data_IF_314141720415
#
_entry.id   IF_314141720415
#
_cell.length_a   1.000
_cell.length_b   1.000
_cell.length_c   1.000
_cell.angle_alpha   90.00
_cell.angle_beta   90.00
_cell.angle_gamma   90.00
#
_symmetry.space_group_name_H-M   'P 1'
#
loop_
_entity.id
_entity.type
_entity.pdbx_description
1 polymer ?
#
# COMPACT_ATOMS: atom_id res chain seq x y z
N UNK A 1 12.60 -9.11 4.03
CA UNK A 1 11.15 -9.35 4.04
C UNK A 1 10.82 -10.12 2.94
N UNK A 2 10.46 -11.14 2.99
CA UNK A 2 9.78 -11.88 1.65
C UNK A 2 8.19 -11.02 1.24
N UNK A 3 8.12 -11.44 -0.01
CA UNK A 3 6.72 -11.21 -0.22
C UNK A 3 5.03 -11.72 0.63
N UNK A 4 5.65 -12.80 0.97
CA UNK A 4 4.73 -13.89 1.65
C UNK A 4 4.48 -13.40 3.21
N UNK A 5 5.68 -13.19 3.56
CA UNK A 5 5.29 -12.36 4.78
C UNK A 5 4.77 -11.11 5.12
N UNK A 6 4.97 -10.12 4.02
CA UNK A 6 4.01 -9.00 3.86
C UNK A 6 2.83 -9.22 3.58
N UNK A 7 2.19 -10.11 2.80
CA UNK A 7 0.85 -10.52 2.68
C UNK A 7 0.40 -11.21 3.85
N UNK A 8 0.34 -11.52 4.91
CA UNK A 8 0.64 -12.53 6.23
C UNK A 8 0.33 -11.59 6.97
N UNK A 9 1.20 -10.43 6.67
CA UNK A 9 1.19 -9.28 7.74
C UNK A 9 -0.23 -8.30 7.63
N UNK A 10 -0.22 -8.19 6.44
CA UNK A 10 -1.70 -7.57 5.92
C UNK A 10 -2.90 -7.78 6.40
N UNK A 11 -2.85 -9.62 5.90
CA UNK A 11 -4.35 -10.55 6.14
C UNK A 11 -4.22 -10.20 7.97
N UNK A 12 -3.13 -10.14 8.69
CA UNK A 12 -3.05 -10.19 10.16
C UNK A 12 -3.84 -9.04 10.96
N UNK A 13 -3.51 -7.68 10.08
CA UNK A 13 -4.14 -6.41 10.43
C UNK A 13 -5.76 -6.92 10.46
N UNK A 14 -5.97 -7.66 9.78
CA UNK A 14 -7.44 -7.43 9.20
C UNK A 14 -8.68 -8.19 10.35
N UNK A 15 -9.56 -7.51 10.47
CA UNK A 15 -10.91 -7.81 11.34
C UNK A 15 -10.87 -7.36 12.93
N UNK A 16 -9.75 -6.07 13.38
CA UNK A 16 -9.45 -5.75 14.44
C UNK A 16 -9.91 -4.09 14.94
N UNK A 17 -10.59 -3.64 13.90
CA UNK A 17 -11.90 -2.99 14.11
C UNK A 17 -11.02 -1.39 13.93
N UNK A 18 -9.75 -1.01 13.17
CA UNK A 18 -9.01 0.09 12.85
C UNK A 18 -9.93 0.93 12.38
N UNK A 19 -9.18 2.21 12.57
CA UNK A 19 -10.05 3.63 12.38
C UNK A 19 -9.29 4.15 11.37
N UNK A 20 -10.42 4.35 10.70
CA UNK A 20 -9.48 5.25 9.30
C UNK A 20 -9.19 6.30 10.13
N UNK A 21 -7.78 6.91 10.52
CA UNK A 21 -7.27 7.95 10.63
C UNK A 21 -5.63 8.59 9.72
N UNK A 22 -5.92 9.49 8.80
CA UNK A 22 -5.27 10.22 7.75
C UNK A 22 -4.05 11.17 8.47
N UNK A 23 -3.12 10.57 7.94
CA UNK A 23 -1.70 10.63 8.68
C UNK A 23 -1.20 9.67 9.96
N UNK A 24 -2.05 9.03 10.10
CA UNK A 24 -1.97 7.87 11.37
C UNK A 24 -1.12 6.50 10.77
N UNK A 25 -0.98 5.87 11.76
CA UNK A 25 -0.39 4.54 11.22
C UNK A 25 1.22 4.17 10.85
N UNK A 26 1.78 3.21 10.90
CA UNK A 26 2.52 3.13 10.06
C UNK A 26 4.08 3.76 10.71
N UNK A 27 4.26 4.25 11.47
CA UNK A 27 5.54 4.75 12.49
C UNK A 27 6.38 3.79 12.82
N UNK A 28 5.92 2.52 13.43
CA UNK A 28 7.18 1.92 13.57
C UNK A 28 6.70 0.29 12.82
N UNK A 29 7.80 0.01 11.78
CA UNK A 29 7.35 -0.97 11.16
C UNK A 29 7.65 -2.19 12.11
N UNK A 30 8.26 -2.72 13.60
CA UNK A 30 8.50 -3.97 14.21
C UNK A 30 7.31 -3.86 15.32
N UNK A 31 5.64 -3.35 15.38
CA UNK A 31 5.04 -3.02 15.82
C UNK A 31 4.21 -4.46 15.61
N UNK A 32 3.63 -5.01 15.94
CA UNK A 32 2.59 -6.22 16.11
C UNK A 32 1.71 -5.62 15.19
N UNK A 33 0.88 -4.40 15.23
CA UNK A 33 0.03 -4.28 14.44
C UNK A 33 0.23 -2.23 13.61
N UNK A 34 -0.60 -2.15 12.31
CA UNK A 34 0.10 -0.88 11.65
C UNK A 34 -0.74 0.42 12.30
N UNK A 35 -1.90 0.13 13.51
CA UNK A 35 -2.38 1.34 14.49
C UNK A 35 -1.21 1.86 15.15
N UNK A 36 -1.64 3.29 15.14
CA UNK A 36 -1.07 4.11 16.85
C UNK A 36 -2.10 3.55 17.61
N UNK A 37 -1.80 4.17 19.19
CA UNK A 37 -2.55 4.12 20.76
C UNK A 37 -3.95 4.81 20.30
N UNK A 38 -4.27 5.09 19.55
CA UNK A 38 -5.95 5.83 19.25
C UNK A 38 -6.33 4.55 18.57
N UNK A 39 -5.88 3.04 17.76
CA UNK A 39 -6.06 2.44 16.49
C UNK A 39 -6.32 3.09 15.67
N UNK A 40 -5.80 4.30 14.76
CA UNK A 40 -5.71 5.01 14.05
C UNK A 40 -4.42 4.76 12.98
N UNK A 41 -5.09 4.05 11.64
CA UNK A 41 -4.39 4.03 10.65
C UNK A 41 -4.66 4.43 9.04
N UNK A 42 -4.16 5.35 7.96
CA UNK A 42 -4.04 5.23 6.92
C UNK A 42 -3.47 3.97 5.50
N UNK A 43 -3.96 4.84 4.70
CA UNK A 43 -3.57 3.39 3.61
C UNK A 43 -2.15 3.73 3.57
N UNK A 44 -1.05 4.51 3.17
CA UNK A 44 0.10 4.39 3.26
C UNK A 44 0.80 4.08 4.28
N UNK A 45 0.10 4.46 5.80
CA UNK A 45 0.58 4.02 6.99
C UNK A 45 0.38 2.32 7.12
N UNK A 46 -0.45 1.77 6.96
CA UNK A 46 -0.73 0.39 6.69
C UNK A 46 0.25 -0.33 5.84
N UNK A 47 0.75 0.21 4.48
CA UNK A 47 1.54 -0.72 3.57
C UNK A 47 2.89 -0.30 3.65
N UNK A 48 3.14 0.29 4.39
CA UNK A 48 4.75 0.51 5.04
C UNK A 48 4.78 -0.10 5.90
N UNK A 49 3.88 -0.54 7.09
CA UNK A 49 3.93 -1.30 8.47
C UNK A 49 4.08 -2.68 7.54
N UNK A 50 3.00 -2.93 6.48
CA UNK A 50 3.36 -4.16 5.71
C UNK A 50 4.66 -4.73 5.18
N UNK A 51 5.00 -3.81 4.74
CA UNK A 51 6.52 -3.98 4.33
C UNK A 51 7.39 -3.94 5.24
N UNK A 52 7.26 -3.62 6.54
CA UNK A 52 8.19 -3.32 7.20
C UNK A 52 9.16 -2.11 7.27
N UNK A 53 8.50 -1.33 6.22
CA UNK A 53 9.21 -0.19 6.28
C UNK A 53 9.09 1.36 7.40
N UNK A 54 9.65 2.09 7.49
CA UNK A 54 9.06 3.11 8.55
C UNK A 54 8.09 3.84 7.67
N UNK A 55 7.30 4.93 7.71
CA UNK A 55 6.41 5.76 6.72
C UNK A 55 7.33 6.77 6.91
N UNK A 56 8.35 7.20 7.69
CA UNK A 56 9.36 8.71 7.81
C UNK A 56 10.47 7.88 7.37
N UNK A 57 11.24 8.32 6.33
CA UNK A 57 12.75 8.32 6.48
C UNK A 57 13.48 9.49 6.64
N UNK A 58 14.14 9.28 7.76
CA UNK A 58 14.36 10.48 8.71
C UNK A 58 15.86 10.53 8.39
N UNK A 59 16.82 9.77 7.75
CA UNK A 59 18.15 10.18 6.68
C UNK A 59 17.95 10.75 5.55
N UNK A 60 16.50 10.81 4.50
CA UNK A 60 16.05 11.62 3.48
C UNK A 60 15.27 12.76 4.00
N UNK A 61 14.18 12.84 5.16
CA UNK A 61 13.57 13.59 4.93
C UNK A 61 12.54 13.60 4.32
N UNK A 62 12.27 11.94 3.75
CA UNK A 62 10.86 11.71 3.25
C UNK A 62 9.86 10.86 4.30
N UNK A 63 8.80 11.28 3.87
CA UNK A 63 7.32 10.58 4.07
C UNK A 63 7.00 10.22 2.78
N UNK A 64 6.50 8.28 2.95
CA UNK A 64 5.70 8.21 1.78
C UNK A 64 4.72 7.60 2.05
N UNK A 65 4.08 9.24 0.98
CA UNK A 65 2.58 9.07 1.54
C UNK A 65 2.47 8.11 -0.01
N UNK A 66 1.25 8.37 -0.21
CA UNK A 66 0.62 7.84 -1.94
C UNK A 66 1.52 8.44 -2.84
N UNK A 67 2.03 9.98 -3.00
CA UNK A 67 1.66 10.66 -3.68
C UNK A 67 3.79 10.19 -4.22
N UNK A 68 4.16 10.16 -2.74
CA UNK A 68 5.59 9.60 -3.22
C UNK A 68 6.16 8.48 -3.64
N UNK A 69 5.14 7.77 -2.82
CA UNK A 69 5.30 5.84 -3.85
C UNK A 69 5.01 5.94 -5.16
N UNK A 70 3.97 7.23 -6.04
CA UNK A 70 3.69 6.68 -6.80
C UNK A 70 4.48 7.76 -7.72
N UNK A 71 4.96 8.34 -7.21
CA UNK A 71 6.63 9.47 -8.03
C UNK A 71 7.23 8.24 -8.26
N UNK A 72 8.26 7.56 -7.34
CA UNK A 72 9.33 6.70 -7.02
C UNK A 72 8.95 5.71 -8.29
N UNK A 73 7.59 5.14 -8.28
CA UNK A 73 6.86 4.04 -9.50
C UNK A 73 7.19 4.34 -10.73
N UNK A 74 6.74 5.84 -10.67
CA UNK A 74 7.07 6.80 -11.98
C UNK A 74 8.50 7.05 -12.63
N UNK A 75 9.35 6.52 -12.19
CA UNK A 75 10.92 6.81 -12.55
C UNK A 75 11.62 7.39 -11.90
N UNK A 76 11.84 7.62 -10.57
CA UNK A 76 12.63 7.75 -9.59
C UNK A 76 13.23 6.82 -9.41
N UNK A 77 14.57 6.31 -9.79
CA UNK A 77 15.52 5.88 -10.26
C UNK A 77 16.32 5.29 -9.13
N UNK A 78 16.23 6.20 -8.19
CA UNK A 78 16.60 6.03 -6.71
C UNK A 78 15.78 5.69 -5.44
N UNK A 79 14.28 5.95 -5.90
CA UNK A 79 13.31 5.52 -5.01
C UNK A 79 13.11 4.16 -4.42
N UNK A 80 12.95 4.05 -3.60
CA UNK A 80 12.30 2.52 -2.75
C UNK A 80 11.20 1.56 -3.65
N UNK A 81 10.56 2.37 -4.42
CA UNK A 81 9.22 1.69 -5.05
C UNK A 81 9.83 2.05 -7.01
N UNK A 82 9.82 0.45 -7.35
CA UNK A 82 10.01 0.53 -8.67
C UNK A 82 8.73 0.17 -9.55
N UNK A 83 8.80 0.89 -10.60
CA UNK A 83 7.42 0.45 -11.30
C UNK A 83 7.10 -0.75 -11.78
N UNK A 84 6.17 -1.30 -11.91
CA UNK A 84 6.17 -2.53 -12.45
C UNK A 84 4.39 -2.49 -13.70
N UNK A 85 4.42 -3.30 -14.07
CA UNK A 85 3.45 -3.62 -15.80
C UNK A 85 2.28 -4.62 -14.67
N UNK A 86 0.88 -4.31 -15.28
CA UNK A 86 -0.14 -4.83 -14.54
C UNK A 86 0.19 -6.41 -15.13
N UNK A 87 0.75 -6.57 -16.43
CA UNK A 87 0.88 -8.23 -16.65
C UNK A 87 2.04 -8.76 -15.41
N UNK A 88 2.50 -8.44 -14.81
CA UNK A 88 3.80 -8.68 -13.90
C UNK A 88 3.46 -8.53 -12.71
N UNK A 89 2.03 -8.36 -12.79
CA UNK A 89 1.77 -8.28 -11.25
C UNK A 89 2.55 -9.26 -9.97
N UNK A 90 2.64 -8.95 -8.96
CA UNK A 90 3.71 -9.92 -8.19
C UNK A 90 3.14 -9.80 -6.47
N UNK A 91 2.56 -10.94 -5.75
CA UNK A 91 2.29 -10.71 -4.55
C UNK A 91 3.07 -9.67 -3.86
N UNK A 92 2.24 -9.26 -3.05
CA UNK A 92 3.44 -7.07 -2.42
C UNK A 92 3.58 -6.29 -3.05
N UNK A 93 3.19 -6.24 -4.47
CA UNK A 93 3.16 -5.23 -5.09
C UNK A 93 1.99 -4.34 -4.69
N UNK A 94 2.39 -3.23 -4.80
CA UNK A 94 1.01 -1.89 -4.18
C UNK A 94 0.47 -1.74 -5.53
N UNK A 95 -0.65 -1.50 -5.34
CA UNK A 95 -1.62 -0.76 -6.21
C UNK A 95 -1.43 0.83 -5.44
N UNK A 96 -1.46 1.86 -6.75
CA UNK A 96 -1.66 3.17 -5.81
C UNK A 96 -1.63 4.52 -6.70
N UNK A 97 -1.94 5.38 -6.63
CA UNK A 97 -2.58 6.87 -7.22
C UNK A 97 -2.16 7.92 -6.17
N UNK A 98 -1.55 8.69 -6.63
CA UNK A 98 -1.19 9.70 -5.95
C UNK A 98 -2.43 11.28 -5.47
N UNK A 99 -2.42 11.61 -4.87
CA UNK A 99 -3.01 13.01 -4.73
C UNK A 99 -3.34 13.87 -6.24
N UNK A 100 -4.45 14.04 -6.73
CA UNK A 100 -4.38 14.56 -7.96
C UNK A 100 -5.62 15.57 -7.53
N UNK A 101 -5.60 17.01 -8.36
CA UNK A 101 -6.85 17.79 -8.60
C UNK A 101 -7.85 17.51 -9.46
N UNK A 102 -9.23 17.53 -9.53
CA UNK A 102 -9.76 16.58 -9.92
C UNK A 102 -10.57 18.29 -11.33
N UNK A 103 -11.40 17.98 -12.33
CA UNK A 103 -11.62 19.32 -13.19
C UNK A 103 -12.44 20.35 -12.58
N UNK A 104 -12.70 20.17 -11.49
CA UNK A 104 -13.28 21.28 -10.51
C UNK A 104 -11.98 21.92 -9.48
N UNK A 105 -10.74 21.46 -9.96
CA UNK A 105 -9.33 22.33 -9.15
C UNK A 105 -9.44 21.59 -7.70
N UNK A 106 -10.48 20.58 -7.40
CA UNK A 106 -10.66 19.81 -5.63
C UNK A 106 -9.61 19.14 -5.50
N UNK A 107 -8.60 18.87 -4.33
CA UNK A 107 -7.64 17.70 -4.10
C UNK A 107 -8.46 16.45 -3.65
N UNK A 108 -7.83 15.61 -4.59
CA UNK A 108 -8.55 14.56 -3.87
C UNK A 108 -7.76 13.56 -3.67
N UNK A 109 -7.77 12.45 -2.57
CA UNK A 109 -6.70 12.06 -1.84
C UNK A 109 -6.26 10.87 -2.41
N UNK A 110 -5.28 10.63 -2.95
CA UNK A 110 -4.58 9.06 -3.05
C UNK A 110 -4.67 8.23 -2.06
N UNK A 111 -4.62 6.59 -3.17
CA UNK A 111 -4.78 5.33 -2.52
C UNK A 111 -3.90 4.85 -2.77
N UNK A 112 -3.77 3.62 -1.46
CA UNK A 112 -2.77 2.64 -2.02
C UNK A 112 -3.36 1.59 -1.08
N UNK A 113 -2.80 0.18 -1.76
CA UNK A 113 -3.11 -1.27 -1.09
C UNK A 113 -2.27 -2.00 -1.76
N UNK A 114 -1.80 -3.49 -0.68
CA UNK A 114 -1.04 -4.35 -1.22
C UNK A 114 -1.80 -4.97 -1.61
N UNK A 115 -1.32 -5.87 -2.89
CA UNK A 115 -1.41 -7.22 -3.93
C UNK A 115 -1.51 -8.75 -2.55
N UNK A 116 -2.40 -8.98 -2.47
CA UNK A 116 -2.86 -10.56 -1.51
C UNK A 116 -2.80 -11.98 -2.35
N UNK A 117 -3.55 -11.44 -3.37
CA UNK A 117 -3.45 -12.90 -4.37
C UNK A 117 -3.65 -12.16 -5.71
N UNK A 118 -3.84 -13.34 -6.77
CA UNK A 118 -2.95 -12.86 -8.33
C UNK A 118 -4.40 -13.49 -9.28
N UNK A 119 -4.97 -14.12 -8.77
CA UNK A 119 -6.15 -14.82 -9.15
C UNK A 119 -7.45 -15.28 -8.44
N UNK A 120 -8.53 -14.85 -8.37
CA UNK A 120 -8.50 -13.17 -8.87
C UNK A 120 -7.72 -12.41 -7.80
N UNK A 121 -7.75 -10.87 -8.86
CA UNK A 121 -6.58 -10.17 -8.33
C UNK A 121 -7.62 -9.45 -6.77
N UNK A 122 -6.34 -10.01 -5.45
CA UNK A 122 -7.00 -8.96 -4.42
C UNK A 122 -6.07 -8.16 -3.75
N UNK A 123 -6.79 -6.94 -2.90
CA UNK A 123 -5.75 -5.79 -2.42
C UNK A 123 -6.37 -5.62 -1.09
N UNK A 124 -5.60 -6.18 0.02
CA UNK A 124 -5.65 -5.62 1.53
C UNK A 124 -5.27 -4.12 1.09
N UNK A 125 -6.25 -3.24 1.73
CA UNK A 125 -5.87 -1.61 2.04
C UNK A 125 -6.61 -0.91 3.25
N UNK A 126 -5.95 0.09 3.55
CA UNK A 126 -7.22 0.88 4.65
C UNK A 126 -7.66 1.94 4.47
N UNK A 127 -9.04 1.91 4.40
CA UNK A 127 -9.97 3.09 3.47
C UNK A 127 -10.62 3.29 4.61
N UNK A 128 -11.19 4.74 4.77
CA UNK A 128 -12.18 5.51 5.40
C UNK A 128 -13.34 4.86 5.11
N UNK A 129 -14.22 4.29 3.90
CA UNK A 129 -15.25 3.56 2.91
C UNK A 129 -15.25 2.34 4.05
N UNK A 130 -14.11 1.42 4.11
CA UNK A 130 -14.07 -0.16 4.99
C UNK A 130 -14.76 0.55 5.81
N UNK A 131 -13.80 1.46 6.80
CA UNK A 131 -14.17 2.53 7.97
C UNK A 131 -15.92 2.14 8.65
N UNK A 132 -16.37 2.82 7.50
CA UNK A 132 -17.82 3.66 7.43
C UNK A 132 -18.76 2.14 7.50
N UNK A 133 -18.60 1.54 6.27
CA UNK A 133 -19.47 0.52 5.84
C UNK A 133 -18.98 -1.00 6.83
N UNK A 134 -17.86 -1.07 7.67
CA UNK A 134 -17.64 -2.32 7.55
C UNK A 134 -17.45 -2.34 9.84
N UNK A 135 -16.88 -0.95 10.07
CA UNK A 135 -16.77 -0.75 11.59
C UNK A 135 -14.79 -1.38 11.36
N UNK A 136 -14.22 -1.45 10.57
CA UNK A 136 -13.15 -1.80 10.30
C UNK A 136 -12.10 -1.14 8.84
N UNK A 137 -11.22 -0.50 9.24
CA UNK A 137 -10.52 0.61 7.81
C UNK A 137 -9.98 -0.44 6.97
N UNK A 138 -8.97 -1.63 7.64
CA UNK A 138 -8.49 -2.69 6.84
C UNK A 138 -9.07 -3.76 6.33
N UNK A 139 -9.29 -3.92 5.27
CA UNK A 139 -10.07 -5.17 4.34
C UNK A 139 -9.42 -5.52 3.27
N UNK A 140 -9.70 -6.71 3.02
CA UNK A 140 -9.49 -6.92 1.55
C UNK A 140 -10.73 -7.04 0.61
N UNK A 141 -10.25 -6.28 -0.83
CA UNK A 141 -11.07 -6.18 -1.45
C UNK A 141 -10.60 -6.69 -3.19
N UNK A 142 -11.33 -6.86 -4.07
CA UNK A 142 -11.23 -6.64 -5.92
C UNK A 142 -10.14 -5.54 -6.40
N UNK A 143 -9.79 -5.98 -7.01
CA UNK A 143 -8.56 -4.29 -7.99
C UNK A 143 -9.23 -3.84 -8.50
N UNK A 144 -10.65 -3.84 -8.54
CA UNK A 144 -11.57 -2.88 -9.54
C UNK A 144 -11.37 -1.15 -9.14
N UNK A 145 -10.58 -0.88 -7.61
CA UNK A 145 -10.94 0.25 -7.39
C UNK A 145 -9.89 1.12 -8.33
N UNK A 146 -8.61 0.65 -8.54
CA UNK A 146 -7.26 0.71 -8.83
C UNK A 146 -7.54 0.65 -10.74
N UNK A 147 -8.21 -0.57 -11.12
CA UNK A 147 -8.25 -0.59 -12.46
C UNK A 147 -9.31 0.44 -13.45
N UNK A 148 -10.05 1.09 -12.42
CA UNK A 148 -11.22 2.05 -13.22
C UNK A 148 -10.11 3.32 -12.79
N UNK A 149 -8.77 3.82 -12.38
CA UNK A 149 -8.19 4.82 -11.91
C UNK A 149 -7.34 4.78 -12.74
N UNK A 150 -7.04 5.34 -14.51
CA UNK A 150 -6.56 5.74 -15.12
C UNK A 150 -5.31 6.24 -14.17
N UNK A 151 -4.83 6.90 -13.44
CA UNK A 151 -3.41 7.27 -12.02
C UNK A 151 -2.64 6.49 -11.52
N UNK A 152 -3.84 4.89 -11.71
CA UNK A 152 -3.13 4.58 -10.69
C UNK A 152 -1.69 3.48 -11.60
N UNK A 153 -0.88 3.14 -10.88
CA UNK A 153 0.39 2.37 -11.10
C UNK A 153 0.79 1.55 -10.34
N UNK A 154 1.08 -0.04 -10.98
CA UNK A 154 2.26 -0.78 -10.00
C UNK A 154 3.38 -0.27 -9.53
N UNK A 155 3.70 -0.39 -8.15
CA UNK A 155 4.97 0.28 -6.90
C UNK A 155 5.31 -1.16 -6.39
N UNK A 156 6.29 -1.49 -6.84
CA UNK A 156 7.03 -2.83 -6.72
C UNK A 156 8.27 -2.36 -5.24
N UNK A 157 8.24 -2.89 -4.10
CA UNK A 157 9.55 -2.68 -3.17
C UNK A 157 10.63 -3.35 -3.39
N UNK A 158 11.64 -2.37 -3.87
CA UNK A 158 12.92 -3.01 -4.65
C UNK A 158 13.68 -3.80 -3.48
N UNK A 159 13.83 -3.33 -2.28
CA UNK A 159 14.82 -4.56 -1.48
C UNK A 159 13.89 -5.54 -0.94
N UNK A 160 12.95 -6.36 -1.30
CA UNK A 160 12.03 -7.10 -1.07
C UNK A 160 12.62 -8.40 -1.37
N UNK A 161 13.26 -9.30 -0.51
CA UNK A 161 13.39 -10.38 -1.30
C UNK A 161 12.81 -11.55 -1.85
N UNK A 162 13.29 -11.53 -3.22
CA UNK A 162 11.72 -12.38 -4.36
C UNK A 162 12.79 -13.58 -4.46
N UNK A 163 12.32 -14.70 -4.81
CA UNK A 163 12.85 -15.71 -5.18
C UNK A 163 12.81 -15.81 -6.47
N UNK A 164 14.51 -16.20 -7.72
CA UNK A 164 14.39 -15.75 -8.95
C UNK A 164 13.12 -16.63 -9.55
N UNK A 165 12.81 -15.94 -10.30
CA UNK A 165 11.89 -16.12 -11.60
C UNK A 165 12.30 -17.75 -12.19
N UNK A 166 11.46 -18.79 -11.42
CA UNK A 166 11.76 -20.03 -12.50
C UNK A 166 11.23 -20.21 -13.44
N UNK A 167 12.34 -20.17 -14.51
CA UNK A 167 12.05 -19.76 -15.91
C UNK A 167 11.42 -21.26 -16.28
N UNK A 168 10.29 -20.57 -17.53
CA UNK A 168 10.00 -21.77 -17.99
C UNK A 168 10.47 -22.90 -18.48
N UNK A 169 10.20 -24.08 -17.93
CA UNK A 169 10.63 -25.24 -18.17
C UNK A 169 10.61 -25.71 -19.90
#
# INVERSE_FOLDING_TARGET
MNPQQAVDRAHSAMGHGCIYRLGAGGAHPLRAVPWDELQGCDCSGFVAWCLGLPRHDEEKNVWYDTSRIAIEANGDAQGRFLGAIWPDLQLADLLVYGDHRDGEGVIRQGHVGIVTALAPTLVVHCSHRNWTEHSDAIRETGSGLWLANQRAVVARYAAMERSPAVGPA
#
